data_IF_805155147765
#
_entry.id   IF_805155147765
#
_cell.length_a   1.000
_cell.length_b   1.000
_cell.length_c   1.000
_cell.angle_alpha   90.00
_cell.angle_beta   90.00
_cell.angle_gamma   90.00
#
_symmetry.space_group_name_H-M   'P 1'
#
loop_
_entity.id
_entity.type
_entity.pdbx_description
1 polymer ?
#
# COMPACT_ATOMS: atom_id res chain seq x y z
N UNK A 1 2.12 7.97 -11.89
CA UNK A 1 2.61 8.63 -11.00
C UNK A 1 3.75 9.50 -11.82
N UNK A 2 4.63 9.13 -12.35
CA UNK A 2 5.54 9.84 -13.54
C UNK A 2 4.81 11.16 -14.22
N UNK A 3 3.72 10.73 -14.45
CA UNK A 3 2.92 11.86 -15.24
C UNK A 3 2.53 13.15 -14.18
N UNK A 4 1.77 12.25 -12.86
CA UNK A 4 1.75 13.48 -12.21
C UNK A 4 2.69 14.35 -11.47
N UNK A 5 3.77 13.47 -11.05
CA UNK A 5 5.44 14.47 -10.83
C UNK A 5 5.82 15.26 -11.96
N UNK A 6 5.53 15.29 -13.19
CA UNK A 6 6.06 16.32 -13.90
C UNK A 6 4.60 17.15 -14.62
N UNK A 7 3.85 16.82 -13.42
CA UNK A 7 2.74 18.07 -13.42
C UNK A 7 1.78 18.08 -14.80
N UNK A 8 1.79 16.91 -15.72
CA UNK A 8 1.17 17.00 -16.26
C UNK A 8 -0.36 15.81 -16.68
N UNK A 9 -0.73 15.66 -15.64
CA UNK A 9 -1.88 14.99 -14.91
C UNK A 9 -2.10 15.61 -13.39
N UNK A 10 -3.34 15.97 -13.16
CA UNK A 10 -3.41 16.27 -11.77
C UNK A 10 -3.04 15.57 -10.59
N UNK A 11 -3.57 14.52 -10.39
CA UNK A 11 -3.39 13.49 -9.39
C UNK A 11 -3.52 11.79 -9.91
N UNK A 12 -3.16 10.63 -9.45
CA UNK A 12 -2.57 9.73 -9.68
C UNK A 12 -3.67 8.15 -8.64
N UNK A 13 -4.56 8.26 -9.16
CA UNK A 13 -5.38 6.97 -7.97
C UNK A 13 -5.24 5.43 -8.19
N UNK A 14 -5.19 5.20 -6.89
CA UNK A 14 -4.47 3.64 -6.69
C UNK A 14 -4.91 3.28 -5.33
N UNK A 15 -4.43 1.98 -5.02
CA UNK A 15 -4.04 2.03 -3.42
C UNK A 15 -3.60 2.31 -3.11
N UNK A 16 -3.45 3.18 -1.75
CA UNK A 16 -2.64 3.98 -0.77
C UNK A 16 -1.31 3.97 -0.52
N UNK A 17 -1.13 2.28 -0.50
CA UNK A 17 -0.39 1.59 0.26
C UNK A 17 0.55 1.82 -0.69
N UNK A 18 0.30 1.36 -2.21
CA UNK A 18 0.99 1.58 -3.53
C UNK A 18 1.35 3.02 -4.06
N UNK A 19 0.86 3.70 -3.62
CA UNK A 19 1.01 5.41 -3.71
C UNK A 19 2.51 5.79 -2.80
N UNK A 20 2.10 5.40 -1.24
CA UNK A 20 2.95 5.42 -0.14
C UNK A 20 4.02 5.03 -0.97
N UNK A 21 4.35 3.72 -1.70
CA UNK A 21 5.53 2.88 -1.88
C UNK A 21 6.28 3.45 -3.29
N UNK A 22 5.37 4.22 -4.15
CA UNK A 22 6.02 4.50 -5.00
C UNK A 22 6.75 5.81 -4.91
N UNK A 23 5.70 6.69 -4.12
CA UNK A 23 6.52 8.51 -3.72
C UNK A 23 7.99 7.87 -3.29
N UNK A 24 7.84 7.25 -2.02
CA UNK A 24 8.91 6.74 -1.37
C UNK A 24 10.04 6.32 -2.20
N UNK A 25 9.85 5.41 -3.23
CA UNK A 25 10.22 4.81 -4.38
C UNK A 25 11.20 5.86 -4.88
N UNK A 26 10.55 6.95 -5.35
CA UNK A 26 10.27 8.42 -6.17
C UNK A 26 11.64 9.45 -5.49
N UNK A 27 12.01 8.65 -3.93
CA UNK A 27 12.66 9.86 -3.09
C UNK A 27 11.55 10.81 -3.02
N UNK A 28 10.67 11.26 -2.82
CA UNK A 28 9.25 12.33 -2.85
C UNK A 28 9.18 12.01 -1.17
N UNK A 29 9.43 13.32 -0.24
CA UNK A 29 9.01 13.67 1.34
C UNK A 29 7.44 13.45 1.01
N UNK A 30 6.93 13.22 2.27
CA UNK A 30 5.26 13.53 2.74
C UNK A 30 5.16 15.24 2.15
N UNK A 31 5.83 15.67 2.52
CA UNK A 31 5.13 17.46 2.31
C UNK A 31 5.56 17.63 0.91
N UNK A 32 5.98 16.85 -0.16
CA UNK A 32 5.72 16.93 -1.88
C UNK A 32 4.38 16.68 -2.10
N UNK A 33 3.73 15.86 -1.41
CA UNK A 33 2.26 15.05 -2.18
C UNK A 33 1.28 15.03 -0.75
N UNK A 34 0.04 14.91 -1.18
CA UNK A 34 -1.00 14.70 -0.62
C UNK A 34 -1.85 13.51 -1.05
N UNK A 35 -2.41 12.53 -0.11
CA UNK A 35 -3.61 11.37 0.00
C UNK A 35 -4.61 11.87 -0.12
N UNK A 36 -5.23 11.89 -1.24
CA UNK A 36 -6.61 12.52 -1.05
C UNK A 36 -7.52 11.38 -1.57
N UNK A 37 -8.98 11.47 -0.80
CA UNK A 37 -9.39 11.84 0.22
C UNK A 37 -8.96 11.11 1.25
N UNK A 38 -8.86 11.93 2.31
CA UNK A 38 -8.44 11.23 3.79
C UNK A 38 -9.46 10.24 4.28
N UNK A 39 -10.19 10.31 3.74
CA UNK A 39 -11.22 8.55 3.94
C UNK A 39 -11.69 7.73 2.32
N UNK A 40 -10.97 7.09 2.19
CA UNK A 40 -10.97 5.93 1.36
C UNK A 40 -11.92 5.78 0.37
N UNK A 41 -11.83 5.95 -0.88
CA UNK A 41 -13.39 5.29 -1.67
C UNK A 41 -13.90 4.24 -1.29
N UNK A 42 -12.64 3.43 -1.65
CA UNK A 42 -13.46 1.61 -1.27
C UNK A 42 -12.17 1.09 -0.10
N UNK A 43 -12.69 -0.18 0.09
CA UNK A 43 -11.91 -1.02 1.42
C UNK A 43 -11.78 -2.03 1.11
N UNK A 44 -10.45 -2.23 0.30
CA UNK A 44 -10.33 -3.71 -0.16
C UNK A 44 -9.13 -4.66 0.33
N UNK A 45 -9.54 -5.48 0.98
CA UNK A 45 -8.51 -6.80 1.00
C UNK A 45 -7.10 -7.30 -0.50
N UNK A 46 -6.30 -7.11 0.33
CA UNK A 46 -4.99 -7.87 -0.57
C UNK A 46 -5.19 -9.60 -0.18
N UNK A 47 -5.43 -10.68 -0.65
CA UNK A 47 -5.46 -11.72 -0.87
C UNK A 47 -4.45 -12.29 -1.93
N UNK A 48 -3.86 -13.52 -1.77
CA UNK A 48 -3.21 -14.39 -3.06
C UNK A 48 -4.62 -15.16 -3.42
N UNK A 49 -4.24 -14.91 -5.04
CA UNK A 49 -5.03 -15.14 -6.70
C UNK A 49 -4.43 -16.57 -6.51
N UNK A 50 -5.40 -17.47 -6.29
CA UNK A 50 -5.44 -19.06 -6.24
C UNK A 50 -6.00 -19.85 -7.67
N UNK A 51 -5.12 -21.02 -7.88
CA UNK A 51 -5.93 -21.47 -9.43
C UNK A 51 -7.71 -21.82 -8.99
N UNK A 52 -8.10 -21.82 -10.11
CA UNK A 52 -10.11 -22.03 -9.60
C UNK A 52 -9.70 -23.87 -9.39
N UNK A 53 -10.28 -24.04 -8.32
CA UNK A 53 -10.96 -25.19 -8.16
C UNK A 53 -10.32 -26.39 -7.60
N UNK A 54 -9.08 -25.40 -6.67
CA UNK A 54 -8.22 -26.33 -6.02
C UNK A 54 -8.13 -26.30 -4.70
N UNK A 55 -9.27 -26.70 -3.99
CA UNK A 55 -10.12 -26.71 -2.17
C UNK A 55 -8.48 -26.61 -1.30
N UNK A 56 -7.78 -28.18 -2.03
CA UNK A 56 -6.93 -28.12 -0.88
C UNK A 56 -5.83 -26.95 -0.81
N UNK A 57 -4.88 -26.93 -2.25
CA UNK A 57 -4.05 -25.58 -1.80
C UNK A 57 -4.87 -24.14 -1.21
N UNK A 58 -5.93 -24.14 -1.31
CA UNK A 58 -6.54 -22.79 -0.39
C UNK A 58 -6.81 -23.07 0.44
N UNK A 59 -6.98 -24.53 0.70
CA UNK A 59 -7.28 -25.00 2.42
C UNK A 59 -5.49 -24.59 3.03
N UNK A 60 -4.57 -25.25 2.35
CA UNK A 60 -2.98 -24.84 2.83
C UNK A 60 -2.87 -23.87 2.76
N UNK A 61 -2.98 -22.64 1.74
CA UNK A 61 -2.70 -21.57 1.98
C UNK A 61 -3.22 -21.11 3.46
N UNK A 62 -4.72 -20.72 3.29
CA UNK A 62 -5.41 -20.24 4.17
C UNK A 62 -4.86 -20.57 6.14
N UNK A 63 -4.58 -21.96 5.76
CA UNK A 63 -4.02 -21.99 7.15
C UNK A 63 -2.81 -22.30 7.42
N UNK A 64 -1.75 -21.77 6.20
CA UNK A 64 -0.47 -21.21 7.03
C UNK A 64 -0.93 -19.54 6.83
N UNK A 65 -1.47 -18.87 6.65
CA UNK A 65 -1.43 -17.61 6.74
C UNK A 65 -2.17 -17.39 7.90
N UNK A 66 -3.24 -17.88 8.89
CA UNK A 66 -4.01 -17.80 9.81
C UNK A 66 -2.81 -18.56 11.12
N UNK A 67 -2.11 -19.36 10.90
CA UNK A 67 -1.29 -19.71 11.90
C UNK A 67 -0.24 -18.61 12.13
N UNK A 68 0.47 -18.29 11.02
CA UNK A 68 1.92 -17.53 11.27
C UNK A 68 1.57 -15.55 10.69
N UNK A 69 0.54 -15.47 10.97
CA UNK A 69 0.32 -13.74 11.22
C UNK A 69 -0.49 -13.29 12.05
N UNK A 70 0.87 -12.90 13.02
CA UNK A 70 0.43 -12.04 14.36
C UNK A 70 1.11 -10.61 13.69
N UNK A 71 0.05 -9.73 14.59
CA UNK A 71 0.97 -8.02 13.93
C UNK A 71 1.98 -8.03 14.14
N UNK A 72 2.93 -8.49 14.94
CA UNK A 72 4.43 -8.62 15.05
C UNK A 72 4.82 -8.92 14.52
N UNK A 73 4.57 -9.98 13.51
CA UNK A 73 5.55 -10.95 12.32
C UNK A 73 5.19 -10.14 10.67
N UNK A 74 3.72 -9.42 10.60
CA UNK A 74 3.69 -8.57 9.56
C UNK A 74 4.57 -7.35 9.73
N UNK A 75 4.79 -6.53 10.97
CA UNK A 75 5.31 -5.52 11.33
C UNK A 75 7.10 -6.18 10.52
N UNK A 76 7.26 -7.43 11.31
CA UNK A 76 9.03 -7.51 11.01
C UNK A 76 8.89 -8.09 9.42
N UNK A 77 8.39 -8.63 8.99
CA UNK A 77 7.86 -8.80 7.15
C UNK A 77 8.05 -7.25 6.36
N UNK A 78 7.33 -6.71 6.82
CA UNK A 78 7.30 -4.79 6.45
C UNK A 78 8.78 -4.10 6.34
N UNK A 79 9.00 -4.14 7.57
CA UNK A 79 10.31 -4.02 8.42
C UNK A 79 11.58 -4.38 7.22
N UNK A 80 11.35 -5.86 7.29
CA UNK A 80 12.92 -6.47 6.47
C UNK A 80 12.48 -5.83 4.61
N UNK A 81 11.19 -5.60 4.03
CA UNK A 81 11.01 -5.43 3.16
C UNK A 81 11.16 -3.96 2.51
N UNK A 82 11.04 -3.39 3.16
CA UNK A 82 10.91 -1.50 3.15
C UNK A 82 11.38 -1.00 3.66
N UNK A 83 12.92 -1.61 4.82
CA UNK A 83 13.26 -0.54 6.27
C UNK A 83 12.81 -0.30 7.05
N UNK A 84 12.96 -0.14 8.09
CA UNK A 84 12.93 0.49 10.02
C UNK A 84 11.97 2.19 9.76
N UNK A 85 12.76 2.44 8.48
CA UNK A 85 12.37 4.11 8.51
C UNK A 85 11.10 4.30 7.07
N UNK A 86 10.23 3.04 7.05
CA UNK A 86 9.54 3.57 5.67
C UNK A 86 8.37 3.76 6.18
N UNK A 87 7.56 4.76 5.46
CA UNK A 87 6.31 5.38 5.50
C UNK A 87 5.33 4.54 5.64
N UNK A 88 5.92 3.18 4.88
CA UNK A 88 4.95 1.53 5.00
C UNK A 88 4.48 1.21 6.11
N UNK A 89 5.25 1.46 7.18
CA UNK A 89 5.35 0.79 8.55
C UNK A 89 4.56 1.40 9.33
N UNK A 90 4.17 2.74 9.67
CA UNK A 90 3.94 3.69 10.46
C UNK A 90 2.06 3.83 10.05
N UNK A 91 1.76 3.33 8.77
CA UNK A 91 0.27 2.81 8.07
C UNK A 91 -0.38 1.49 8.38
N UNK A 92 0.57 0.53 9.03
CA UNK A 92 0.56 -0.90 9.09
C UNK A 92 -0.50 -1.46 9.86
N UNK A 93 -0.91 -0.18 10.93
CA UNK A 93 -2.25 -0.32 11.86
C UNK A 93 -3.42 0.31 11.29
N UNK A 94 -3.63 0.86 10.48
CA UNK A 94 -4.29 2.01 10.10
C UNK A 94 -4.97 1.89 9.14
N UNK A 95 -4.31 1.02 8.01
CA UNK A 95 -4.89 1.07 6.63
C UNK A 95 -4.90 0.11 5.89
N UNK A 96 -6.52 -1.14 6.17
CA UNK A 96 -6.82 -2.01 5.24
C UNK A 96 -6.59 -1.51 4.14
N UNK A 97 -6.38 -2.22 2.67
CA UNK A 97 -5.99 -1.49 1.42
C UNK A 97 -7.09 -0.92 0.75
N UNK A 98 -7.00 0.74 0.11
CA UNK A 98 -8.00 1.43 0.15
C UNK A 98 -7.52 2.18 -0.92
N UNK A 99 -8.72 2.23 -1.87
CA UNK A 99 -8.34 3.14 -3.33
C UNK A 99 -8.51 4.14 -2.86
N UNK A 100 -7.41 5.60 -3.20
CA UNK A 100 -6.86 6.62 -2.93
C UNK A 100 -6.53 7.45 -3.74
N UNK A 101 -6.09 8.56 -4.00
CA UNK A 101 -5.56 9.58 -4.86
C UNK A 101 -4.17 10.28 -4.37
N UNK A 102 -3.19 10.52 -4.89
CA UNK A 102 -1.76 11.38 -4.68
C UNK A 102 -2.30 12.66 -5.56
N UNK A 103 -2.56 13.48 -5.01
CA UNK A 103 -2.06 14.78 -5.56
C UNK A 103 -0.62 15.90 -5.15
N UNK A 104 -0.13 15.93 -6.10
CA UNK A 104 1.48 16.63 -5.86
C UNK A 104 1.25 18.54 -5.68
N UNK A 105 1.99 18.73 -5.02
CA UNK A 105 2.03 20.07 -4.95
C UNK A 105 3.27 20.77 -6.11
N UNK A 106 2.68 21.70 -6.81
CA UNK A 106 3.61 22.06 -7.80
C UNK A 106 3.95 23.65 -6.92
N UNK A 107 5.70 23.97 -6.93
CA UNK A 107 6.54 24.44 -6.58
C UNK A 107 6.67 25.35 -7.55
N UNK A 108 5.76 26.67 -8.17
CA UNK A 108 6.08 27.57 -9.00
C UNK A 108 7.28 28.66 -8.61
#
# INVERSE_FOLDING_TARGET
MKDAVAGTIDAFASDGILLVGEAFRKGLKETQYSIEPNRPLTCISYSMILPANDSEWEKTVNEYIRVKLSISQITDILTKLAGATSPLLINVVGYRTHLIAIYLYSYS
#
